data_IF_456819617860
#
_entry.id   IF_456819617860
#
_cell.length_a   1.000
_cell.length_b   1.000
_cell.length_c   1.000
_cell.angle_alpha   90.00
_cell.angle_beta   90.00
_cell.angle_gamma   90.00
#
_symmetry.space_group_name_H-M   'P 1'
#
loop_
_entity.id
_entity.type
_entity.pdbx_description
1 polymer ?
#
# COMPACT_ATOMS: atom_id res chain seq x y z
N UNK A 1 -14.76 -25.25 29.79
CA UNK A 1 -14.15 -24.03 28.85
C UNK A 1 -13.48 -24.18 27.24
N UNK A 2 -12.66 -24.98 27.86
CA UNK A 2 -11.87 -25.77 26.70
C UNK A 2 -12.60 -26.05 24.95
N UNK A 3 -13.90 -27.36 25.53
CA UNK A 3 -14.83 -27.79 24.55
C UNK A 3 -15.77 -26.61 23.82
N UNK A 4 -16.01 -25.62 24.44
CA UNK A 4 -16.80 -24.52 23.85
C UNK A 4 -16.14 -23.91 22.54
N UNK A 5 -14.68 -23.64 23.33
CA UNK A 5 -13.43 -22.56 22.70
C UNK A 5 -13.71 -23.34 20.92
N UNK A 6 -13.22 -24.89 21.30
CA UNK A 6 -12.93 -25.95 20.06
C UNK A 6 -14.52 -25.98 18.93
N UNK A 7 -15.50 -26.01 19.78
CA UNK A 7 -16.47 -25.64 19.04
C UNK A 7 -16.91 -24.82 18.52
N UNK A 8 -16.93 -23.57 18.78
CA UNK A 8 -16.70 -22.37 18.11
C UNK A 8 -15.89 -22.13 17.06
N UNK A 9 -14.38 -22.68 17.01
CA UNK A 9 -13.60 -22.78 15.93
C UNK A 9 -13.98 -23.42 14.78
N UNK A 10 -14.94 -24.46 15.19
CA UNK A 10 -15.32 -25.44 13.83
C UNK A 10 -16.51 -24.41 13.15
N UNK A 11 -17.49 -24.21 14.14
CA UNK A 11 -18.67 -23.14 13.61
C UNK A 11 -17.75 -22.00 12.84
N UNK A 12 -16.60 -21.13 12.84
CA UNK A 12 -16.07 -19.95 12.63
C UNK A 12 -15.68 -20.77 11.01
N UNK A 13 -15.12 -21.85 11.13
CA UNK A 13 -14.29 -22.48 9.98
C UNK A 13 -15.37 -22.92 9.11
N UNK A 14 -16.47 -23.15 9.50
CA UNK A 14 -17.98 -23.55 8.18
C UNK A 14 -18.44 -22.50 7.96
N UNK A 15 -18.24 -21.20 8.97
CA UNK A 15 -18.48 -20.25 8.35
C UNK A 15 -18.03 -19.31 7.27
N UNK A 16 -16.57 -19.41 7.32
CA UNK A 16 -15.77 -19.02 6.53
C UNK A 16 -16.08 -19.88 5.03
N UNK A 17 -15.94 -21.01 5.00
CA UNK A 17 -16.18 -21.83 3.85
C UNK A 17 -17.61 -21.32 3.42
N UNK A 18 -19.05 -20.88 3.86
CA UNK A 18 -20.04 -20.29 3.47
C UNK A 18 -20.04 -19.15 3.39
N UNK A 19 -19.24 -17.96 3.34
CA UNK A 19 -18.82 -16.89 2.83
C UNK A 19 -17.86 -16.82 1.91
N UNK A 20 -16.98 -17.88 1.61
CA UNK A 20 -16.12 -18.09 0.71
C UNK A 20 -16.98 -18.64 -0.59
N UNK A 21 -17.80 -18.97 -0.56
CA UNK A 21 -18.89 -19.89 -1.76
C UNK A 21 -19.22 -19.08 -2.06
N UNK A 22 -20.49 -18.38 -1.33
CA UNK A 22 -21.15 -17.39 -1.47
C UNK A 22 -21.00 -16.02 -2.14
N UNK A 23 -19.73 -15.47 -1.44
CA UNK A 23 -19.48 -14.01 -1.73
C UNK A 23 -18.15 -14.09 -2.00
N UNK A 24 -17.33 -14.66 -2.45
CA UNK A 24 -16.23 -15.33 -3.06
C UNK A 24 -15.35 -14.56 -2.05
N UNK A 25 -15.05 -14.36 -0.76
CA UNK A 25 -14.41 -14.26 0.06
C UNK A 25 -13.10 -14.56 0.66
N UNK A 26 -12.37 -14.54 0.73
CA UNK A 26 -10.98 -14.56 0.84
C UNK A 26 -10.39 -14.60 2.15
N UNK A 27 -10.35 -15.99 3.08
CA UNK A 27 -9.82 -16.04 4.23
C UNK A 27 -8.57 -16.22 4.45
N UNK A 28 -7.12 -15.09 4.59
CA UNK A 28 -5.72 -15.57 5.21
C UNK A 28 -6.01 -16.39 6.65
N UNK A 29 -5.42 -16.96 6.78
CA UNK A 29 -5.26 -17.19 8.19
C UNK A 29 -5.19 -16.49 9.14
N UNK A 30 -5.85 -16.32 10.00
CA UNK A 30 -6.10 -14.93 11.16
C UNK A 30 -4.77 -15.27 12.77
N UNK A 31 -4.45 -14.98 13.44
CA UNK A 31 -3.33 -14.77 14.40
C UNK A 31 -3.87 -16.25 15.32
N UNK A 32 -3.12 -17.02 15.71
CA UNK A 32 -4.13 -18.17 16.64
C UNK A 32 -4.62 -17.84 17.92
N UNK A 33 -4.06 -16.69 18.04
CA UNK A 33 -4.63 -16.41 19.33
C UNK A 33 -5.91 -15.74 19.52
N UNK A 34 -6.40 -15.36 18.51
CA UNK A 34 -7.76 -14.31 18.23
C UNK A 34 -8.82 -15.14 19.06
N UNK A 35 -9.47 -14.83 20.43
CA UNK A 35 -10.19 -15.63 20.65
C UNK A 35 -11.60 -16.13 19.78
N UNK A 36 -12.27 -17.50 19.70
CA UNK A 36 -12.99 -17.62 18.57
C UNK A 36 -14.43 -17.23 18.79
N UNK A 37 -14.93 -16.23 19.22
CA UNK A 37 -16.04 -15.39 20.31
C UNK A 37 -15.59 -13.89 18.98
N UNK A 38 -14.85 -13.55 18.99
CA UNK A 38 -13.95 -12.09 18.38
C UNK A 38 -14.20 -12.52 17.03
N UNK A 39 -14.14 -13.64 16.64
CA UNK A 39 -13.54 -14.24 14.94
C UNK A 39 -15.44 -14.46 14.71
N UNK A 40 -15.92 -15.01 15.46
CA UNK A 40 -17.29 -15.60 14.82
C UNK A 40 -18.21 -13.65 15.24
N UNK A 41 -18.06 -12.73 15.65
CA UNK A 41 -18.64 -11.78 15.86
C UNK A 41 -18.15 -10.86 14.73
N UNK A 42 -16.65 -11.04 14.30
CA UNK A 42 -15.93 -10.50 12.64
C UNK A 42 -16.34 -11.07 11.87
N UNK A 43 -16.89 -12.47 11.63
CA UNK A 43 -17.30 -13.37 10.54
C UNK A 43 -18.97 -12.72 10.45
N UNK A 44 -19.62 -12.28 11.57
CA UNK A 44 -20.95 -11.92 11.08
C UNK A 44 -21.47 -10.69 10.46
N UNK A 45 -20.11 -9.59 10.70
CA UNK A 45 -20.43 -7.95 10.23
C UNK A 45 -19.43 -8.15 9.14
N UNK A 46 -19.05 -9.09 8.64
CA UNK A 46 -18.24 -9.81 7.29
C UNK A 46 -19.72 -9.99 6.10
N UNK A 47 -20.47 -11.01 6.99
CA UNK A 47 -21.50 -11.65 6.13
C UNK A 47 -22.48 -10.22 6.09
N UNK A 48 -23.02 -9.17 6.91
CA UNK A 48 -23.82 -7.87 7.10
C UNK A 48 -23.55 -7.02 5.91
N UNK A 49 -22.14 -6.77 5.78
CA UNK A 49 -21.45 -6.22 4.87
C UNK A 49 -21.68 -6.67 3.02
N UNK A 50 -21.31 -8.19 2.93
CA UNK A 50 -21.45 -8.36 2.10
C UNK A 50 -23.25 -8.72 1.26
N UNK A 51 -24.13 -8.30 2.08
CA UNK A 51 -25.35 -8.43 2.21
C UNK A 51 -25.97 -7.07 1.83
N UNK A 52 -25.54 -5.91 2.62
CA UNK A 52 -25.84 -4.82 2.43
C UNK A 52 -24.72 -4.08 0.51
N UNK A 53 -23.42 -4.91 0.41
CA UNK A 53 -23.27 -4.06 -0.87
C UNK A 53 -24.06 -5.28 -2.41
N UNK A 54 -24.51 -6.15 -2.12
CA UNK A 54 -25.54 -6.69 -2.89
C UNK A 54 -27.00 -5.65 -3.23
N UNK A 55 -27.29 -5.30 -2.29
CA UNK A 55 -28.81 -4.46 -2.23
C UNK A 55 -28.11 -3.00 -2.15
N UNK A 56 -26.86 -2.65 -2.04
CA UNK A 56 -26.78 -1.22 -1.66
C UNK A 56 -27.23 -0.80 -3.56
N UNK A 57 -27.63 0.79 -3.41
CA UNK A 57 -28.04 1.71 -4.49
C UNK A 57 -26.44 2.51 -4.85
N UNK A 58 -26.82 2.84 -5.77
CA UNK A 58 -25.20 4.04 -6.33
C UNK A 58 -25.67 4.90 -5.83
N UNK A 59 -25.01 6.08 -5.13
CA UNK A 59 -25.29 7.55 -4.82
C UNK A 59 -23.92 8.11 -5.02
N UNK A 60 -23.90 9.33 -4.93
CA UNK A 60 -22.21 10.49 -5.13
C UNK A 60 -22.14 10.70 -3.41
N UNK A 61 -20.67 10.78 -3.74
CA UNK A 61 -20.44 11.44 -2.21
C UNK A 61 -21.27 12.10 -1.49
N UNK A 62 -21.29 13.12 -2.30
CA UNK A 62 -22.04 14.35 -2.45
C UNK A 62 -23.69 14.28 -1.23
N UNK A 63 -24.50 13.03 -2.19
CA UNK A 63 -25.49 12.74 -1.41
C UNK A 63 -25.41 11.92 0.23
N UNK A 64 -24.36 11.13 0.00
CA UNK A 64 -23.86 10.30 0.97
C UNK A 64 -23.31 11.00 2.19
N UNK A 65 -22.88 12.29 2.33
CA UNK A 65 -22.89 13.11 3.02
C UNK A 65 -23.97 14.15 3.53
N UNK A 66 -25.42 14.04 2.99
CA UNK A 66 -26.26 14.87 2.64
C UNK A 66 -26.43 16.17 2.31
N UNK A 67 -25.80 16.44 1.04
CA UNK A 67 -25.87 17.40 -0.01
C UNK A 67 -25.71 18.69 0.68
N UNK A 68 -24.38 18.47 1.60
CA UNK A 68 -24.32 20.55 2.19
C UNK A 68 -24.24 21.06 0.62
N UNK A 69 -24.70 22.57 0.93
CA UNK A 69 -24.35 23.61 0.24
C UNK A 69 -22.87 24.43 0.72
N UNK A 70 -22.41 24.28 -0.80
CA UNK A 70 -20.46 24.08 -0.95
C UNK A 70 -20.27 24.82 -1.97
N UNK A 71 -19.39 26.20 -1.87
CA UNK A 71 -19.16 26.89 -2.75
C UNK A 71 -17.93 26.93 -3.95
N UNK A 72 -18.25 26.54 -5.16
CA UNK A 72 -17.31 26.35 -5.74
C UNK A 72 -15.78 27.50 -5.57
N UNK A 73 -14.67 26.95 -5.77
CA UNK A 73 -13.24 27.26 -5.88
C UNK A 73 -13.48 28.56 -6.10
N UNK A 74 -14.13 29.03 -7.39
CA UNK A 74 -14.25 30.71 -7.97
C UNK A 74 -15.14 31.47 -7.11
N UNK A 75 -15.77 30.88 -6.17
CA UNK A 75 -16.31 31.90 -5.32
C UNK A 75 -16.22 32.12 -3.83
N UNK A 76 -15.18 31.31 -3.62
CA UNK A 76 -14.54 31.15 -1.93
C UNK A 76 -13.41 32.27 -2.25
N UNK A 77 -13.16 33.41 -1.60
CA UNK A 77 -12.48 34.31 -1.38
C UNK A 77 -10.65 33.82 -0.31
N UNK A 78 -9.75 34.30 -1.41
CA UNK A 78 -8.20 33.69 -0.84
C UNK A 78 -8.24 33.32 0.52
N UNK A 79 -8.84 34.55 0.93
CA UNK A 79 -8.58 34.84 2.76
C UNK A 79 -9.87 33.76 3.66
N UNK A 80 -10.69 32.66 3.01
CA UNK A 80 -11.68 32.44 3.64
C UNK A 80 -11.10 30.56 3.19
N UNK A 81 -10.60 29.91 2.21
CA UNK A 81 -9.98 28.89 1.75
C UNK A 81 -9.83 27.80 2.60
N UNK A 82 -8.97 28.08 3.55
CA UNK A 82 -8.59 27.55 4.61
C UNK A 82 -9.69 27.09 5.47
N UNK A 83 -10.55 28.32 5.74
CA UNK A 83 -11.97 28.17 6.35
C UNK A 83 -12.76 26.82 6.05
N UNK A 84 -13.74 27.27 4.53
CA UNK A 84 -14.17 26.19 3.52
C UNK A 84 -13.55 24.87 3.91
N UNK A 85 -12.42 25.03 3.06
CA UNK A 85 -11.43 23.63 3.33
C UNK A 85 -11.68 22.68 4.50
N UNK A 86 -11.35 23.57 5.60
CA UNK A 86 -11.25 22.93 7.00
C UNK A 86 -13.18 22.16 7.30
N UNK A 87 -13.61 23.33 7.08
CA UNK A 87 -15.36 22.85 7.26
C UNK A 87 -15.77 22.05 6.43
N UNK A 88 -15.29 21.96 5.34
CA UNK A 88 -15.78 20.39 4.64
C UNK A 88 -14.85 19.34 5.00
N UNK A 89 -13.87 19.39 5.09
CA UNK A 89 -12.84 17.61 6.41
C UNK A 89 -13.94 17.74 7.32
N UNK A 90 -14.73 18.45 8.13
CA UNK A 90 -15.37 18.04 8.87
C UNK A 90 -16.74 17.67 9.08
N UNK A 91 -17.21 18.11 7.71
CA UNK A 91 -18.70 17.22 7.12
C UNK A 91 -17.97 15.88 6.54
N UNK A 92 -17.23 16.03 5.94
CA UNK A 92 -16.91 14.38 5.67
C UNK A 92 -16.87 13.50 6.68
N UNK A 93 -15.77 13.67 7.24
CA UNK A 93 -15.10 12.87 9.02
C UNK A 93 -16.50 12.74 9.68
N UNK A 94 -17.60 13.55 10.03
CA UNK A 94 -18.60 13.57 10.72
C UNK A 94 -19.70 12.70 10.08
N UNK A 95 -19.16 12.12 8.80
CA UNK A 95 -20.10 11.23 8.10
C UNK A 95 -19.24 9.69 7.63
N UNK A 96 -18.35 9.66 8.07
CA UNK A 96 -17.23 8.48 8.19
C UNK A 96 -16.56 8.32 6.47
N UNK A 97 -16.19 9.76 6.44
CA UNK A 97 -15.57 9.41 4.63
C UNK A 97 -14.02 10.09 5.08
N UNK A 98 -12.95 9.21 4.93
CA UNK A 98 -11.71 9.92 5.03
C UNK A 98 -11.54 10.19 4.01
N UNK A 99 -9.93 11.07 3.77
CA UNK A 99 -9.42 11.72 2.58
C UNK A 99 -8.02 11.38 2.70
N UNK A 100 -7.38 10.95 1.97
CA UNK A 100 -5.99 10.84 1.68
C UNK A 100 -5.19 11.47 0.74
N UNK A 101 -4.80 12.59 1.09
CA UNK A 101 -3.71 13.12 -0.27
C UNK A 101 -2.31 12.68 -0.38
N UNK A 102 -1.80 11.65 0.56
CA UNK A 102 -0.81 11.18 -0.25
C UNK A 102 0.91 12.04 -0.48
N UNK A 103 0.16 13.28 -0.67
CA UNK A 103 1.16 14.39 -0.95
C UNK A 103 0.85 15.72 -0.53
N UNK A 104 2.13 16.87 -0.23
CA UNK A 104 2.12 18.19 0.03
C UNK A 104 1.43 18.57 -0.99
N UNK A 105 -0.43 19.06 -0.75
CA UNK A 105 -1.10 19.93 -2.18
C UNK A 105 -0.94 20.77 -0.94
N UNK A 106 -1.71 22.18 -2.11
CA UNK A 106 -2.06 23.48 -1.75
C UNK A 106 -3.69 23.42 -0.90
N UNK A 107 -3.86 24.61 -0.27
CA UNK A 107 -5.48 24.47 0.13
C UNK A 107 -6.20 24.66 -1.11
N UNK A 108 -6.28 24.82 -2.06
CA UNK A 108 -6.91 25.11 -3.54
C UNK A 108 -6.94 23.88 -4.31
N UNK A 109 -5.51 23.40 -4.35
CA UNK A 109 -5.72 21.67 -4.64
C UNK A 109 -6.86 21.05 -3.68
N UNK A 110 -6.38 20.93 -2.69
CA UNK A 110 -7.41 20.08 -1.91
C UNK A 110 -8.74 20.96 -1.96
N UNK A 111 -9.10 21.77 -1.89
CA UNK A 111 -10.28 22.63 -2.14
C UNK A 111 -11.07 21.75 -3.46
N UNK A 112 -10.20 22.30 -4.70
CA UNK A 112 -10.71 21.87 -5.81
C UNK A 112 -11.00 20.14 -6.31
N UNK A 113 -10.14 19.19 -5.33
CA UNK A 113 -10.49 17.96 -5.36
C UNK A 113 -11.50 17.47 -4.63
N UNK A 114 -11.74 17.86 -3.64
CA UNK A 114 -13.17 17.55 -2.77
C UNK A 114 -14.13 17.89 -3.75
N UNK A 115 -14.13 19.23 -4.50
CA UNK A 115 -15.35 20.06 -4.52
C UNK A 115 -16.07 19.51 -5.61
N UNK A 116 -14.79 19.03 -6.59
CA UNK A 116 -15.10 19.12 -8.25
C UNK A 116 -14.89 17.26 -8.79
N UNK A 117 -14.26 16.76 -7.99
CA UNK A 117 -14.19 15.12 -8.48
C UNK A 117 -14.77 14.41 -6.85
N UNK A 118 -14.22 14.69 -5.44
CA UNK A 118 -14.74 13.82 -5.22
C UNK A 118 -16.38 13.69 -4.50
N UNK A 119 -16.74 14.60 -4.44
CA UNK A 119 -18.24 15.08 -4.54
C UNK A 119 -19.16 14.48 -5.00
N UNK A 120 -18.53 14.29 -6.30
CA UNK A 120 -19.60 14.06 -7.45
C UNK A 120 -18.61 12.51 -7.87
N UNK A 121 -18.37 11.88 -7.19
CA UNK A 121 -17.94 10.29 -7.04
C UNK A 121 -18.88 9.49 -6.50
N UNK A 122 -19.37 8.16 -8.04
CA UNK A 122 -20.02 7.31 -7.92
C UNK A 122 -19.66 6.63 -6.58
N UNK A 123 -20.41 5.86 -5.69
CA UNK A 123 -20.08 4.99 -4.73
C UNK A 123 -21.44 3.79 -4.30
N UNK A 124 -21.30 3.27 -3.34
CA UNK A 124 -22.85 2.31 -2.95
C UNK A 124 -22.98 2.93 -1.49
N UNK A 125 -24.62 3.09 -1.70
CA UNK A 125 -24.37 3.82 -0.18
C UNK A 125 -24.91 2.63 0.80
N UNK A 126 -23.83 1.93 1.17
CA UNK A 126 -23.61 1.35 2.38
C UNK A 126 -23.40 2.13 3.98
N UNK A 127 -24.41 2.06 4.96
CA UNK A 127 -24.25 2.41 6.04
C UNK A 127 -24.22 1.49 7.11
N UNK A 128 -23.14 1.29 7.62
CA UNK A 128 -22.65 0.23 8.77
C UNK A 128 -22.34 0.69 9.97
N UNK A 129 -22.22 0.87 11.20
CA UNK A 129 -21.50 0.75 12.70
C UNK A 129 -19.92 0.64 11.84
N UNK A 130 -19.12 1.55 12.45
CA UNK A 130 -17.26 1.26 12.01
C UNK A 130 -16.81 1.17 10.48
N UNK A 131 -18.05 0.89 9.49
CA UNK A 131 -17.72 1.49 8.10
C UNK A 131 -16.96 3.02 7.86
N UNK A 132 -15.92 2.89 7.42
CA UNK A 132 -15.19 4.30 6.99
C UNK A 132 -15.07 4.07 5.57
N UNK A 133 -15.34 4.65 4.93
CA UNK A 133 -14.95 5.45 3.24
C UNK A 133 -13.99 5.90 2.99
N UNK A 134 -12.72 5.13 2.60
CA UNK A 134 -11.25 6.04 2.60
C UNK A 134 -10.98 6.11 0.78
N UNK A 135 -10.63 7.20 0.84
CA UNK A 135 -10.72 8.11 -0.91
C UNK A 135 -8.87 8.46 -0.70
N UNK A 136 -8.34 7.80 -1.50
CA UNK A 136 -6.63 8.43 -1.83
C UNK A 136 -6.56 9.45 -3.40
N UNK A 137 -5.87 10.33 -3.18
CA UNK A 137 -6.41 11.58 -3.93
C UNK A 137 -5.46 10.73 -5.04
N UNK A 138 -3.70 9.80 -4.78
CA UNK A 138 -4.15 9.10 -5.80
C UNK A 138 -4.57 8.45 -6.89
N UNK A 139 -6.08 7.97 -6.49
CA UNK A 139 -6.83 6.91 -6.84
C UNK A 139 -7.67 7.71 -8.45
N UNK A 140 -7.52 9.37 -8.29
CA UNK A 140 -7.93 10.13 -9.02
C UNK A 140 -6.57 10.90 -10.08
N UNK A 141 -5.27 10.72 -9.45
CA UNK A 141 -4.65 11.26 -9.90
C UNK A 141 -3.07 10.41 -9.51
N UNK A 142 -3.22 9.26 -10.47
CA UNK A 142 -1.65 8.15 -10.35
C UNK A 142 -0.95 9.23 -10.85
N UNK A 143 0.04 9.11 -9.81
CA UNK A 143 1.80 9.62 -9.71
C UNK A 143 2.57 8.30 -10.28
N UNK A 144 2.81 7.73 -11.38
CA UNK A 144 3.33 6.34 -11.39
C UNK A 144 5.30 6.50 -11.00
N UNK A 145 5.69 7.68 -11.29
CA UNK A 145 6.99 8.00 -11.13
C UNK A 145 7.22 8.47 -9.27
N UNK A 146 6.28 8.59 -9.10
CA UNK A 146 6.11 9.00 -7.25
C UNK A 146 5.15 7.46 -6.95
N UNK A 147 4.89 6.72 -7.20
CA UNK A 147 5.24 5.46 -6.74
C UNK A 147 6.16 4.05 -7.21
N UNK A 148 6.29 4.23 -8.08
CA UNK A 148 7.87 3.60 -8.47
C UNK A 148 8.93 4.39 -7.72
N UNK A 149 9.04 5.66 -7.26
CA UNK A 149 10.22 6.15 -6.40
C UNK A 149 9.97 5.90 -5.01
N UNK A 150 8.59 5.73 -4.53
CA UNK A 150 8.17 5.25 -2.90
C UNK A 150 8.65 3.79 -2.86
N UNK A 151 8.31 2.94 -3.86
CA UNK A 151 8.47 1.44 -3.80
C UNK A 151 10.17 1.27 -3.86
N UNK A 152 10.65 2.19 -4.69
CA UNK A 152 12.50 1.83 -5.14
C UNK A 152 12.60 2.33 -3.72
N UNK A 153 12.49 3.39 -2.72
CA UNK A 153 13.15 3.77 -1.59
C UNK A 153 12.63 2.72 -0.10
N UNK A 154 11.41 1.90 -0.16
CA UNK A 154 11.16 0.90 1.03
C UNK A 154 11.65 -0.46 0.46
N UNK A 155 12.26 -0.30 -0.42
CA UNK A 155 13.00 -1.25 -1.30
C UNK A 155 14.57 -1.53 -0.42
N UNK A 156 14.92 -0.40 -0.65
CA UNK A 156 16.09 0.07 0.15
C UNK A 156 16.20 0.08 1.21
N UNK A 157 15.00 0.32 2.03
CA UNK A 157 14.52 0.53 2.56
C UNK A 157 14.63 -0.93 3.81
N UNK A 158 13.80 -1.90 3.09
CA UNK A 158 13.73 -3.20 3.37
C UNK A 158 14.97 -3.89 3.28
N UNK A 159 15.97 -4.13 2.48
CA UNK A 159 16.90 -4.20 2.20
C UNK A 159 18.17 -4.29 2.97
N UNK A 160 18.37 -3.03 3.60
CA UNK A 160 19.54 -2.39 4.86
C UNK A 160 18.58 -2.91 6.19
N UNK A 161 17.63 -2.62 6.09
CA UNK A 161 16.86 -3.28 7.67
C UNK A 161 16.74 -4.44 8.00
N UNK A 162 16.86 -5.29 6.32
CA UNK A 162 16.88 -6.70 6.12
C UNK A 162 15.13 -7.32 6.58
N UNK A 163 14.24 -6.62 6.48
CA UNK A 163 12.81 -6.71 6.57
C UNK A 163 12.26 -8.12 5.48
N UNK A 164 12.75 -9.28 5.14
CA UNK A 164 12.32 -10.40 4.23
C UNK A 164 10.73 -10.10 3.79
N UNK A 165 9.95 -9.86 4.82
CA UNK A 165 8.69 -10.44 4.35
C UNK A 165 8.26 -8.90 3.41
N UNK A 166 8.87 -7.72 3.80
CA UNK A 166 8.36 -6.64 2.69
C UNK A 166 9.55 -6.68 1.59
N UNK A 167 10.95 -7.38 1.60
CA UNK A 167 11.26 -7.48 0.28
C UNK A 167 10.84 -8.46 0.02
N UNK A 168 9.94 -9.52 0.14
CA UNK A 168 9.19 -10.51 -0.77
C UNK A 168 7.88 -10.15 -1.40
N UNK A 169 7.34 -8.97 -0.74
CA UNK A 169 6.21 -8.42 -0.93
C UNK A 169 6.57 -7.29 -2.70
N UNK A 170 7.46 -6.45 -2.03
CA UNK A 170 7.98 -5.81 -3.21
C UNK A 170 8.52 -6.34 -4.24
N UNK A 171 9.41 -7.37 -4.39
CA UNK A 171 9.68 -8.03 -5.84
C UNK A 171 8.35 -9.00 -6.03
N UNK A 172 7.62 -8.67 -5.66
CA UNK A 172 6.20 -9.21 -6.73
C UNK A 172 6.48 -11.28 -6.29
N UNK A 173 7.31 -11.85 -5.72
CA UNK A 173 7.62 -13.15 -5.59
C UNK A 173 6.39 -14.02 -5.49
N UNK A 174 5.20 -13.50 -5.42
CA UNK A 174 4.25 -14.66 -5.43
C UNK A 174 2.95 -14.13 -6.16
N UNK A 175 3.44 -13.16 -6.91
CA UNK A 175 2.23 -12.11 -7.48
C UNK A 175 3.28 -11.87 -9.82
N UNK A 176 4.41 -11.84 -9.28
CA UNK A 176 4.88 -11.86 -10.80
C UNK A 176 5.16 -13.25 -11.96
N UNK A 177 4.39 -13.25 -12.79
CA UNK A 177 4.82 -14.46 -14.12
C UNK A 177 6.25 -14.38 -14.22
N UNK A 178 6.40 -15.48 -14.23
CA UNK A 178 7.74 -16.21 -13.74
C UNK A 178 8.95 -15.74 -15.68
N UNK A 179 8.21 -15.19 -16.42
CA UNK A 179 8.50 -14.03 -17.49
C UNK A 179 8.46 -12.46 -17.22
N UNK A 180 8.21 -12.27 -16.30
CA UNK A 180 8.15 -10.80 -15.88
C UNK A 180 9.52 -9.79 -16.52
N UNK A 181 10.32 -9.92 -17.16
CA UNK A 181 11.49 -9.21 -17.37
C UNK A 181 12.73 -9.53 -16.85
N UNK A 182 13.12 -10.28 -15.75
CA UNK A 182 13.98 -10.50 -14.68
C UNK A 182 14.30 -11.43 -15.87
N UNK A 183 15.88 -11.77 -16.32
CA UNK A 183 16.30 -13.21 -16.96
C UNK A 183 15.98 -14.38 -16.27
N UNK A 184 15.97 -14.56 -14.69
CA UNK A 184 15.92 -15.45 -14.07
C UNK A 184 14.41 -15.48 -13.27
N UNK A 185 13.36 -14.58 -13.32
CA UNK A 185 12.38 -14.92 -12.95
C UNK A 185 12.28 -14.47 -11.05
N UNK A 186 11.29 -13.82 -10.66
CA UNK A 186 11.35 -13.38 -9.47
C UNK A 186 12.12 -14.04 -7.94
N UNK A 187 11.78 -15.46 -8.44
CA UNK A 187 12.42 -16.22 -7.15
C UNK A 187 14.21 -16.19 -6.93
N UNK A 188 14.83 -15.79 -8.55
CA UNK A 188 15.77 -15.72 -8.91
C UNK A 188 16.56 -14.66 -8.44
N UNK A 189 16.13 -13.20 -8.53
CA UNK A 189 16.08 -12.56 -7.56
C UNK A 189 16.00 -12.15 -6.30
N UNK A 190 15.42 -12.46 -5.94
CA UNK A 190 14.99 -12.81 -3.96
C UNK A 190 16.00 -13.56 -3.80
N UNK A 191 16.64 -14.82 -4.64
CA UNK A 191 17.50 -15.59 -3.72
C UNK A 191 18.82 -14.81 -3.86
N UNK A 192 19.60 -13.88 -5.14
CA UNK A 192 20.56 -13.19 -5.21
C UNK A 192 20.49 -12.10 -4.47
N UNK A 193 19.39 -11.54 -3.69
CA UNK A 193 19.42 -10.74 -2.96
C UNK A 193 19.58 -11.40 -1.50
N UNK A 194 19.48 -12.29 -1.03
CA UNK A 194 19.38 -13.10 -0.27
C UNK A 194 21.14 -13.50 -0.21
N UNK A 195 21.51 -14.20 -1.24
CA UNK A 195 22.94 -14.67 -1.33
C UNK A 195 23.78 -13.44 -1.42
N UNK A 196 23.70 -12.58 -1.90
CA UNK A 196 24.14 -10.94 -1.16
C UNK A 196 24.62 -10.24 -0.03
N UNK A 197 23.42 -10.75 0.27
CA UNK A 197 22.98 -10.09 1.77
C UNK A 197 23.75 -11.51 2.75
N UNK A 198 23.75 -12.41 2.58
CA UNK A 198 24.90 -13.60 3.58
C UNK A 198 26.40 -13.29 3.83
N UNK A 199 26.76 -12.88 2.68
CA UNK A 199 28.26 -12.08 2.34
C UNK A 199 28.36 -11.04 3.20
N UNK A 200 27.43 -10.44 3.68
CA UNK A 200 27.41 -9.25 4.93
C UNK A 200 27.07 -9.61 6.56
N UNK A 201 27.61 -9.49 7.39
CA UNK A 201 27.43 -9.35 8.92
C UNK A 201 25.97 -8.91 8.88
N UNK A 202 26.24 -7.60 9.45
CA UNK A 202 25.37 -6.46 9.76
C UNK A 202 25.51 -5.29 9.11
N UNK A 203 24.46 -4.21 8.63
CA UNK A 203 25.05 -3.22 8.44
C UNK A 203 24.61 -2.78 9.62
N UNK A 204 25.42 -1.56 10.21
CA UNK A 204 25.57 -0.84 11.24
C UNK A 204 25.16 0.91 10.97
N UNK A 205 25.63 0.95 9.66
CA UNK A 205 24.87 2.68 9.20
C UNK A 205 24.27 2.73 7.63
N UNK A 206 23.27 3.23 7.49
CA UNK A 206 23.31 3.66 5.83
C UNK A 206 22.58 4.94 5.91
N UNK A 207 22.33 4.86 4.41
CA UNK A 207 21.48 6.36 3.86
C UNK A 207 21.38 6.07 2.60
N UNK A 208 20.36 6.73 1.93
CA UNK A 208 20.04 6.57 0.68
C UNK A 208 18.97 7.96 0.55
N UNK A 209 19.23 8.43 -0.97
CA UNK A 209 18.99 9.63 -1.21
C UNK A 209 17.89 9.40 -2.84
N UNK A 210 17.06 8.99 -2.79
CA UNK A 210 16.49 8.92 -4.19
C UNK A 210 16.98 10.24 -5.21
N UNK A 211 17.87 10.20 -6.42
CA UNK A 211 18.04 10.98 -7.83
C UNK A 211 16.91 11.67 -8.58
N UNK A 212 16.74 9.96 -9.46
CA UNK A 212 15.74 10.25 -10.05
C UNK A 212 15.12 9.26 -10.59
N UNK A 213 13.54 9.30 -11.01
CA UNK A 213 12.81 8.34 -11.03
C UNK A 213 12.85 8.45 -12.93
N UNK A 214 12.67 7.34 -13.92
CA UNK A 214 12.77 7.58 -15.21
C UNK A 214 11.61 6.74 -15.29
N UNK A 215 10.12 7.15 -16.12
CA UNK A 215 9.13 5.85 -16.88
C UNK A 215 9.42 5.58 -18.32
N UNK A 216 9.36 4.48 -18.08
CA UNK A 216 8.94 4.04 -19.47
C UNK A 216 7.66 2.85 -19.92
N UNK A 217 6.27 3.21 -19.92
CA UNK A 217 5.51 2.62 -19.74
C UNK A 217 5.25 1.87 -18.78
N UNK A 218 5.34 0.53 -19.27
CA UNK A 218 5.46 -0.16 -17.41
C UNK A 218 6.59 -0.64 -16.66
N UNK A 219 7.42 0.46 -16.89
CA UNK A 219 8.90 0.26 -16.50
C UNK A 219 9.11 1.45 -15.77
N UNK A 220 9.92 1.40 -14.75
CA UNK A 220 10.90 2.28 -14.14
C UNK A 220 11.96 1.92 -13.78
N UNK A 221 13.07 3.03 -13.92
CA UNK A 221 14.06 2.84 -13.63
C UNK A 221 14.60 4.01 -13.00
N UNK A 222 14.97 3.69 -11.51
CA UNK A 222 15.21 4.66 -10.25
C UNK A 222 16.47 4.78 -10.05
N UNK A 223 17.03 5.63 -9.89
CA UNK A 223 18.93 6.24 -9.24
C UNK A 223 18.52 6.81 -7.93
N UNK A 224 19.23 6.10 -6.94
CA UNK A 224 19.39 6.44 -5.85
C UNK A 224 20.77 6.90 -5.07
N UNK A 225 21.70 7.79 -4.83
CA UNK A 225 23.12 7.75 -4.14
C UNK A 225 22.56 6.94 -2.88
N UNK A 226 23.46 5.80 -2.33
CA UNK A 226 23.37 5.18 -1.19
C UNK A 226 24.98 5.03 -0.97
N UNK A 227 24.71 4.94 0.62
CA UNK A 227 26.09 4.92 1.49
C UNK A 227 25.02 4.16 2.78
N UNK A 228 26.64 3.53 2.77
CA UNK A 228 26.47 1.88 4.22
C UNK A 228 27.50 1.82 4.53
N UNK A 229 27.28 1.49 5.64
CA UNK A 229 28.65 0.38 6.60
C UNK A 229 28.57 -0.59 6.97
N UNK A 230 29.12 -1.65 7.02
CA UNK A 230 28.82 -3.31 7.87
C UNK A 230 29.87 -3.56 8.06
N UNK A 231 30.36 -4.96 9.19
CA UNK A 231 30.74 -5.59 9.05
C UNK A 231 30.89 -6.90 8.55
N UNK A 232 31.76 -7.54 8.54
CA UNK A 232 32.01 -8.60 7.18
C UNK A 232 31.30 -9.80 7.44
N UNK A 233 30.68 -10.51 7.16
CA UNK A 233 30.16 -11.63 8.19
C UNK A 233 31.33 -12.68 8.52
N UNK A 234 31.57 -13.21 9.66
CA UNK A 234 32.27 -13.71 10.41
C UNK A 234 33.76 -13.31 10.73
N UNK A 235 33.55 -12.31 10.69
CA UNK A 235 34.85 -11.17 10.75
C UNK A 235 34.26 -9.75 12.02
N UNK A 236 35.46 -9.23 12.63
CA UNK A 236 34.86 -8.44 12.95
C UNK A 236 35.31 -6.89 12.25
N UNK A 237 35.84 -6.69 11.00
CA UNK A 237 36.00 -6.24 10.29
C UNK A 237 35.07 -5.68 9.69
N UNK A 238 35.20 -4.23 9.96
CA UNK A 238 34.26 -2.67 9.48
C UNK A 238 34.35 -2.18 8.26
N UNK A 239 33.29 -2.37 7.15
CA UNK A 239 33.57 -1.24 5.90
C UNK A 239 32.49 -0.55 5.38
N UNK A 240 32.90 0.73 4.61
CA UNK A 240 32.09 1.07 4.33
C UNK A 240 32.35 1.38 2.62
N UNK A 241 30.80 1.59 2.13
CA UNK A 241 31.11 1.73 0.39
C UNK A 241 29.88 2.81 0.49
N UNK A 242 29.97 3.59 -0.52
CA UNK A 242 28.68 4.68 -1.49
C UNK A 242 28.99 4.52 -3.13
N UNK A 243 27.87 4.63 -3.32
CA UNK A 243 27.96 5.28 -4.63
C UNK A 243 26.51 4.82 -5.17
N UNK A 244 26.10 4.71 -6.24
CA UNK A 244 25.04 5.04 -7.12
C UNK A 244 24.62 3.56 -7.05
N UNK A 245 23.41 3.30 -6.77
CA UNK A 245 22.23 2.26 -7.25
C UNK A 245 21.37 2.54 -8.07
N UNK A 246 21.20 1.52 -8.43
CA UNK A 246 19.57 1.26 -9.79
C UNK A 246 18.90 0.29 -9.33
N UNK A 247 17.80 0.63 -9.48
CA UNK A 247 16.78 -0.22 -9.27
C UNK A 247 15.98 -0.50 -10.54
N UNK A 248 15.51 -1.43 -11.37
CA UNK A 248 14.31 -1.45 -12.23
C UNK A 248 13.19 -1.87 -11.75
N UNK A 249 11.79 -1.50 -11.95
CA UNK A 249 10.41 -1.75 -11.59
C UNK A 249 10.10 -2.03 -13.12
N UNK A 250 8.99 -2.91 -12.38
CA UNK A 250 7.63 -3.29 -13.31
C UNK A 250 6.58 -2.84 -12.89
N UNK A 251 4.90 -2.65 -13.53
CA UNK A 251 4.04 -2.14 -13.04
C UNK A 251 3.18 -3.53 -13.60
N UNK A 252 2.31 -4.14 -13.03
CA UNK A 252 1.60 -5.46 -13.03
C UNK A 252 0.55 -5.27 -12.14
N UNK A 253 -0.89 -5.03 -12.55
CA UNK A 253 -1.84 -4.83 -11.80
C UNK A 253 -2.10 -3.58 -11.43
N UNK A 254 -1.65 -2.39 -11.80
CA UNK A 254 -1.38 -1.38 -11.47
C UNK A 254 -0.83 -1.16 -10.06
N UNK A 255 0.00 -2.09 -9.65
CA UNK A 255 1.18 -2.37 -8.83
C UNK A 255 2.65 -2.08 -9.47
N UNK A 256 3.41 -1.60 -8.69
CA UNK A 256 5.08 -1.59 -9.04
C UNK A 256 5.98 -2.17 -8.14
N UNK A 257 6.76 -3.35 -8.71
CA UNK A 257 7.21 -3.97 -8.02
C UNK A 257 8.79 -3.92 -8.73
N UNK A 258 9.89 -4.08 -7.77
CA UNK A 258 11.25 -4.32 -8.17
C UNK A 258 11.41 -5.77 -8.75
N UNK A 259 11.98 -5.63 -9.99
CA UNK A 259 12.59 -6.69 -10.73
C UNK A 259 13.92 -6.81 -11.19
N UNK A 260 14.98 -6.23 -10.63
CA UNK A 260 16.06 -5.91 -10.39
C UNK A 260 17.20 -5.25 -10.12
N UNK A 261 18.12 -5.07 -9.32
CA UNK A 261 18.74 -3.92 -8.59
C UNK A 261 20.26 -4.20 -8.53
N UNK A 262 20.55 -2.85 -8.50
CA UNK A 262 22.12 -2.62 -8.86
C UNK A 262 22.63 -2.00 -7.64
N UNK A 263 23.47 -2.95 -6.25
CA UNK A 263 23.61 -1.86 -5.05
C UNK A 263 24.96 -1.87 -4.90
N UNK A 264 26.15 -0.52 -5.11
CA UNK A 264 27.18 -0.67 -4.77
C UNK A 264 28.09 -1.81 -3.75
N UNK A 265 29.30 -2.23 -4.07
CA UNK A 265 29.57 -3.51 -3.65
C UNK A 265 28.72 -4.87 -2.67
N UNK A 266 27.91 -4.53 -3.59
CA UNK A 266 26.76 -5.70 -2.70
C UNK A 266 26.46 -6.96 -3.89
N UNK A 267 25.79 -5.73 -5.01
CA UNK A 267 24.66 -6.86 -5.87
C UNK A 267 24.95 -5.64 -7.29
N UNK A 268 25.15 -6.86 -8.67
CA UNK A 268 25.28 -6.33 -9.92
C UNK A 268 24.06 -6.52 -10.63
N UNK A 269 23.75 -5.72 -11.14
CA UNK A 269 22.12 -6.27 -12.30
C UNK A 269 22.93 -7.20 -13.39
N UNK A 270 21.83 -7.80 -13.48
CA UNK A 270 21.73 -9.00 -14.75
C UNK A 270 21.59 -8.83 -16.07
N UNK A 271 23.07 -8.99 -16.75
CA UNK A 271 22.91 -8.42 -18.22
C UNK A 271 22.22 -9.31 -19.10
#
# INVERSE_FOLDING_TARGET
MQDRDAIQRLLNEAKKAELSERFGAVFHSCSPDIPPQIESAWLRHVEEFELRCRSAATTTVRRYIGSPSIRPLGAVPAGELVAELRSLMEILERNNVRVDFGRPLSAAERYRFLTEELLDREIEDIRMEGLVLNFRYEEFHPDDAREAAMIGEDFLFAFFTREESVLAHITGFNRLPPDSGSAAGPGSFLSRLRNARSTIGAFTDWDATVLECALERDRATLSAFVRWSAVRAGSAEQFTRSGRAVLRLRQVDSLWYVIDAEIPGILSMTS
#
